data_IF_655550696055
#
_entry.id   IF_655550696055
#
_cell.length_a   1.000
_cell.length_b   1.000
_cell.length_c   1.000
_cell.angle_alpha   90.00
_cell.angle_beta   90.00
_cell.angle_gamma   90.00
#
_symmetry.space_group_name_H-M   'P 1'
#
loop_
_entity.id
_entity.type
_entity.pdbx_description
1 polymer ?
#
# COMPACT_ATOMS: atom_id res chain seq x y z
N UNK A 1 -12.02 2.44 -3.93
CA UNK A 1 -12.18 1.20 -3.39
C UNK A 1 -11.29 1.63 -2.69
N UNK A 2 -11.99 0.92 -0.88
CA UNK A 2 -11.21 1.32 0.40
C UNK A 2 -9.77 0.70 0.72
N UNK A 3 -8.63 0.77 0.54
CA UNK A 3 -7.67 -0.70 0.90
C UNK A 3 -7.07 -0.02 2.53
N UNK A 4 -6.83 -0.80 3.15
CA UNK A 4 -5.90 -1.21 4.51
C UNK A 4 -4.99 -1.80 4.75
N UNK A 5 -3.62 -1.08 4.98
CA UNK A 5 -2.67 -2.26 5.70
C UNK A 5 -2.69 -2.28 7.18
N UNK A 6 -2.38 -4.10 7.32
CA UNK A 6 -2.27 -4.86 8.87
C UNK A 6 -0.89 -4.23 9.19
N UNK A 7 -0.67 -3.17 10.14
CA UNK A 7 0.76 -2.97 10.04
C UNK A 7 1.27 -3.71 10.93
N UNK A 8 0.74 -4.58 11.45
CA UNK A 8 1.32 -5.72 12.29
C UNK A 8 1.77 -6.99 11.61
N UNK A 9 1.04 -7.04 10.25
CA UNK A 9 1.66 -8.30 9.51
C UNK A 9 2.80 -7.48 8.32
N UNK A 10 2.47 -6.24 8.00
CA UNK A 10 3.46 -5.38 7.61
C UNK A 10 5.04 -5.76 7.49
N UNK A 11 5.94 -6.98 6.83
CA UNK A 11 6.71 -7.23 6.99
C UNK A 11 8.13 -6.16 6.92
N UNK A 12 7.86 -5.23 5.72
CA UNK A 12 8.48 -3.87 5.49
C UNK A 12 9.21 -4.52 3.83
N UNK A 13 9.18 -5.41 3.21
CA UNK A 13 9.71 -5.90 2.43
C UNK A 13 9.74 -5.39 0.85
N UNK A 14 8.87 -3.96 0.95
CA UNK A 14 8.44 -2.59 -0.07
C UNK A 14 8.39 -3.25 -1.31
N UNK A 15 7.74 -4.41 -1.50
CA UNK A 15 6.75 -5.16 -3.08
C UNK A 15 5.54 -4.35 -3.44
N UNK A 16 4.51 -4.15 -2.43
CA UNK A 16 3.82 -3.07 -2.68
C UNK A 16 4.07 -1.54 -3.87
N UNK A 17 5.29 -1.12 -2.64
CA UNK A 17 5.60 0.03 -3.37
C UNK A 17 6.15 0.20 -4.96
N UNK A 18 6.97 -1.24 -4.91
CA UNK A 18 7.25 -1.41 -6.56
C UNK A 18 6.17 -1.58 -7.40
N UNK A 19 5.25 -2.79 -7.12
CA UNK A 19 4.27 -2.45 -7.71
C UNK A 19 3.19 -1.35 -8.39
N UNK A 20 2.68 -0.86 -7.00
CA UNK A 20 2.36 0.16 -7.08
C UNK A 20 2.58 1.33 -6.36
N UNK A 21 3.64 2.28 -6.98
CA UNK A 21 4.45 3.09 -6.11
C UNK A 21 3.97 4.77 -5.69
N UNK A 22 2.65 5.10 -6.66
CA UNK A 22 1.29 6.07 -6.39
C UNK A 22 0.52 5.40 -5.36
N UNK A 23 0.30 4.22 -5.18
CA UNK A 23 -0.50 4.00 -4.58
C UNK A 23 0.21 3.92 -2.96
N UNK A 24 0.94 3.11 -2.76
CA UNK A 24 1.44 3.40 -1.37
C UNK A 24 3.38 3.16 -1.38
N UNK A 25 3.16 4.31 -0.24
CA UNK A 25 4.59 4.36 0.03
C UNK A 25 5.46 3.74 1.23
N UNK A 26 6.47 3.92 2.11
CA UNK A 26 7.35 3.30 3.21
C UNK A 26 7.40 4.64 4.12
N UNK A 27 6.94 4.34 5.37
CA UNK A 27 7.39 5.20 6.26
C UNK A 27 8.78 5.19 6.75
N UNK A 28 9.47 5.84 7.95
CA UNK A 28 10.17 6.15 8.55
C UNK A 28 10.66 4.41 9.37
N UNK A 29 9.81 3.67 9.24
CA UNK A 29 9.90 2.65 10.24
C UNK A 29 10.04 1.59 8.85
N UNK A 30 10.54 1.35 7.88
CA UNK A 30 9.90 0.32 6.73
C UNK A 30 8.59 -0.34 6.52
N UNK A 31 7.61 0.46 7.28
CA UNK A 31 6.39 0.15 7.24
C UNK A 31 5.25 0.87 5.64
N UNK A 32 4.55 -0.08 5.39
CA UNK A 32 3.52 0.37 4.02
C UNK A 32 2.74 1.46 5.02
N UNK A 33 2.59 2.84 4.16
CA UNK A 33 1.50 3.15 4.44
C UNK A 33 0.96 3.56 2.56
N UNK A 34 -0.57 3.82 2.88
CA UNK A 34 -1.40 4.07 1.78
C UNK A 34 -1.75 5.41 1.59
N UNK A 35 -0.93 6.14 0.17
CA UNK A 35 -0.88 6.93 -0.18
C UNK A 35 -2.51 7.98 -0.83
N UNK A 36 -2.73 7.36 -1.46
CA UNK A 36 -4.28 7.65 -2.05
C UNK A 36 -5.07 6.45 -1.97
N UNK A 37 -6.36 5.87 -0.97
CA UNK A 37 -6.98 5.28 -0.56
C UNK A 37 -7.95 4.91 -1.77
N UNK A 38 -7.79 5.68 -2.57
CA UNK A 38 -8.89 5.31 -4.30
C UNK A 38 -7.98 5.21 -5.30
N UNK A 39 -6.75 5.18 -5.33
CA UNK A 39 -5.64 4.93 -6.36
C UNK A 39 -5.99 3.20 -6.91
N UNK A 40 -6.34 2.09 -6.23
CA UNK A 40 -6.81 0.79 -6.82
C UNK A 40 -7.81 0.88 -7.57
N UNK A 41 -7.57 0.63 -9.08
CA UNK A 41 -8.89 0.50 -10.11
C UNK A 41 -10.12 -0.23 -9.53
N UNK A 42 -10.75 0.27 -9.21
CA UNK A 42 -12.01 -1.08 -9.10
C UNK A 42 -11.73 -2.18 -10.04
N UNK A 43 -11.40 -3.17 -9.96
CA UNK A 43 -11.42 -4.41 -10.88
C UNK A 43 -12.96 -5.08 -11.26
N UNK A 44 -13.74 -4.43 -12.51
CA UNK A 44 -14.86 -4.68 -12.15
C UNK A 44 -15.16 -6.43 -12.44
N UNK A 45 -15.41 -6.80 -11.78
CA UNK A 45 -15.88 -8.67 -12.05
C UNK A 45 -16.90 -8.81 -11.59
#
# INVERSE_FOLDING_TARGET
MQVRIIRSECCGNAECREIAPDVFALDSRNKAIVLDPEAAPAEKL
#
